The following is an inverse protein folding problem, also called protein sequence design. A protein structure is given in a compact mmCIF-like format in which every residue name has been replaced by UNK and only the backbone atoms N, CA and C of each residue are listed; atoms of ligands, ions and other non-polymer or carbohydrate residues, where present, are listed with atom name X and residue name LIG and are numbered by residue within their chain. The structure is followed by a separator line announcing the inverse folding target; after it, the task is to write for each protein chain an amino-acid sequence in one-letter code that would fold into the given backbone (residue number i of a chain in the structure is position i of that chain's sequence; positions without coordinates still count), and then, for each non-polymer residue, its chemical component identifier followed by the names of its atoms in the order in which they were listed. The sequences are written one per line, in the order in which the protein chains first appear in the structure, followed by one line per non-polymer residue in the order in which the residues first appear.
data_IF_717280978394
#
_entry.id   IF_717280978394
#
_cell.length_a   1.000
_cell.length_b   1.000
_cell.length_c   1.000
_cell.angle_alpha   90.00
_cell.angle_beta   90.00
_cell.angle_gamma   90.00
#
_symmetry.space_group_name_H-M   'P 1'
#
loop_
_entity.id
_entity.type
_entity.pdbx_description
1 polymer ?
#
# COMPACT_ATOMS: atom_id res chain seq x y z
N UNK A 1 13.75 7.96 -10.18
CA UNK A 1 13.14 6.63 -9.52
C UNK A 1 12.29 6.83 -8.41
N UNK A 2 11.03 6.44 -8.28
CA UNK A 2 10.10 6.51 -6.69
C UNK A 2 10.78 5.37 -6.03
N UNK A 3 10.94 5.47 -4.55
CA UNK A 3 11.03 4.94 -3.58
C UNK A 3 9.49 4.47 -2.68
N UNK A 4 9.04 3.73 -2.67
CA UNK A 4 7.60 3.21 -2.01
C UNK A 4 8.21 2.82 -0.39
N UNK A 5 7.85 3.27 0.27
CA UNK A 5 7.82 2.64 1.89
C UNK A 5 6.12 2.38 2.52
N UNK A 6 5.77 1.30 2.99
CA UNK A 6 4.23 1.55 3.73
C UNK A 6 4.88 0.82 5.01
N UNK A 7 4.01 1.87 6.04
CA UNK A 7 4.03 1.73 7.21
C UNK A 7 2.48 1.36 7.37
N UNK A 8 2.81 0.12 8.72
CA UNK A 8 1.58 -0.40 8.86
C UNK A 8 1.36 -0.48 10.76
N UNK A 9 0.35 0.48 11.00
CA UNK A 9 0.30 -0.07 12.65
C UNK A 9 -1.49 0.22 12.78
N UNK A 10 -1.98 -0.07 13.93
CA UNK A 10 -3.35 -0.23 14.51
C UNK A 10 -3.62 1.15 14.52
N UNK A 11 -5.08 1.69 14.18
CA UNK A 11 -5.79 2.65 14.22
C UNK A 11 -6.95 2.45 14.79
N UNK A 12 -7.25 3.10 16.16
CA UNK A 12 -8.52 3.62 16.48
C UNK A 12 -9.63 3.93 15.52
N UNK A 13 -10.69 3.01 15.11
CA UNK A 13 -11.33 3.26 14.12
C UNK A 13 -12.16 4.44 14.93
N UNK A 14 -12.74 5.48 13.15
CA UNK A 14 -13.55 6.63 13.43
C UNK A 14 -12.53 7.64 13.70
N UNK A 15 -11.14 7.37 13.79
CA UNK A 15 -10.25 8.36 14.15
C UNK A 15 -9.67 9.02 13.04
N UNK A 16 -9.55 8.42 11.85
CA UNK A 16 -8.89 8.86 10.63
C UNK A 16 -8.64 10.30 10.45
N UNK A 17 -9.88 11.20 9.79
CA UNK A 17 -9.77 12.31 9.97
C UNK A 17 -8.83 13.44 11.38
N UNK A 18 -8.94 12.92 12.18
CA UNK A 18 -7.94 13.72 13.48
C UNK A 18 -6.34 13.10 12.63
N UNK A 19 -6.31 12.03 12.56
CA UNK A 19 -4.93 11.98 12.45
C UNK A 19 -4.41 12.45 10.74
N UNK A 20 -5.31 12.67 10.12
CA UNK A 20 -5.45 13.13 8.56
C UNK A 20 -5.12 14.70 8.85
N UNK A 21 -6.01 14.90 9.31
CA UNK A 21 -5.17 16.89 10.14
C UNK A 21 -4.24 17.15 10.53
N UNK A 22 -3.84 15.89 11.63
CA UNK A 22 -2.06 15.91 11.89
C UNK A 22 -1.39 16.11 10.46
N UNK A 23 -1.64 15.33 9.45
CA UNK A 23 -0.64 15.11 8.36
C UNK A 23 -1.18 16.55 7.59
N UNK A 24 -2.24 16.70 7.55
CA UNK A 24 -2.32 18.12 7.04
C UNK A 24 -1.43 18.98 7.33
N UNK A 25 -1.43 19.17 8.53
CA UNK A 25 -0.76 20.34 9.27
C UNK A 25 0.67 20.29 8.99
N UNK A 26 1.39 18.94 9.25
CA UNK A 26 2.63 19.02 9.24
C UNK A 26 3.22 18.83 7.79
N UNK A 27 2.78 18.44 6.91
CA UNK A 27 3.13 18.14 4.91
C UNK A 27 3.13 19.63 4.80
N UNK A 28 1.77 20.92 5.55
CA UNK A 28 2.41 21.72 4.80
C UNK A 28 3.38 23.13 5.50
N UNK A 29 3.67 22.57 7.05
CA UNK A 29 4.66 23.24 7.65
C UNK A 29 6.00 22.73 8.19
N UNK A 30 6.68 21.52 7.61
CA UNK A 30 7.74 21.30 8.00
C UNK A 30 8.49 20.48 6.63
N UNK A 31 8.40 20.94 5.61
CA UNK A 31 9.14 20.51 4.09
C UNK A 31 9.43 19.11 3.97
N UNK A 32 8.18 18.25 3.86
CA UNK A 32 9.30 16.97 4.01
C UNK A 32 9.91 16.62 2.70
N UNK A 33 9.67 17.49 1.96
CA UNK A 33 11.01 17.42 0.38
C UNK A 33 12.49 17.74 0.79
N UNK A 34 12.80 18.36 1.83
CA UNK A 34 13.80 18.23 2.61
C UNK A 34 14.47 16.67 2.76
N UNK A 35 13.83 15.56 3.30
CA UNK A 35 13.52 14.24 3.23
C UNK A 35 13.58 13.59 2.14
N UNK A 36 13.42 14.16 0.65
CA UNK A 36 13.00 13.71 -0.42
C UNK A 36 11.62 12.79 -0.07
N UNK A 37 10.94 13.15 1.07
CA UNK A 37 9.63 12.66 0.34
C UNK A 37 8.83 13.52 -0.37
N UNK A 38 8.21 12.63 -1.51
CA UNK A 38 7.42 13.73 -2.52
C UNK A 38 5.75 12.89 -3.10
N UNK A 39 5.57 11.94 -1.56
CA UNK A 39 3.99 11.74 -1.79
C UNK A 39 3.68 11.10 -0.68
N UNK A 40 2.78 11.09 0.16
CA UNK A 40 1.78 10.76 1.58
C UNK A 40 0.38 10.07 0.73
N UNK A 41 0.01 8.47 0.86
CA UNK A 41 -1.09 8.53 1.33
C UNK A 41 -1.54 7.67 2.30
N UNK A 42 -2.43 7.94 3.64
CA UNK A 42 -2.69 7.72 4.76
C UNK A 42 -4.42 6.70 4.10
N UNK A 43 -4.12 5.53 4.45
CA UNK A 43 -5.49 4.74 4.33
C UNK A 43 -5.51 3.67 5.35
N UNK A 44 -7.05 3.28 5.54
CA UNK A 44 -7.31 2.59 6.96
C UNK A 44 -8.52 1.17 6.16
N UNK A 45 -7.99 0.39 6.99
CA UNK A 45 -9.02 -1.16 7.07
C UNK A 45 -9.19 -1.47 8.27
N UNK A 46 -10.42 -1.62 8.73
CA UNK A 46 -10.97 -2.09 9.86
C UNK A 46 -10.20 -1.13 11.24
N UNK A 47 -9.22 -1.75 11.60
CA UNK A 47 -8.19 -1.20 12.55
C UNK A 47 -6.99 -1.20 12.10
N UNK A 48 -6.44 -1.30 10.63
CA UNK A 48 -5.27 -0.96 10.24
C UNK A 48 -4.89 0.31 10.12
N UNK A 49 -4.23 0.73 10.60
CA UNK A 49 -3.36 2.56 9.56
C UNK A 49 -2.52 1.68 8.93
N UNK A 50 -2.61 2.09 7.34
CA UNK A 50 -1.49 1.73 6.46
C UNK A 50 -0.84 3.67 5.59
N UNK A 51 0.04 3.48 5.62
CA UNK A 51 0.76 4.74 5.39
C UNK A 51 2.00 3.95 4.25
N UNK A 52 1.34 4.58 2.82
CA UNK A 52 2.10 4.50 2.00
C UNK A 52 3.39 6.02 1.78
N UNK A 53 4.45 6.26 1.96
CA UNK A 53 5.21 7.32 1.09
C UNK A 53 6.02 6.86 0.41
N UNK A 54 6.31 7.90 -0.44
CA UNK A 54 6.88 8.09 -2.27
C UNK A 54 7.90 8.95 -1.78
N UNK A 55 9.44 8.38 -2.09
CA UNK A 55 10.81 9.42 -2.28
C UNK A 55 11.02 9.33 -3.76
N UNK A 56 11.87 10.47 -3.54
CA UNK A 56 13.04 10.66 -5.05
C UNK A 56 14.45 10.26 -4.49
N UNK A 57 14.43 9.64 -3.61
CA UNK A 57 15.71 9.25 -2.73
C UNK A 57 15.52 7.76 -2.17
N UNK A 58 16.32 7.37 -1.98
CA UNK A 58 16.84 5.81 -1.19
C UNK A 58 16.31 5.91 -0.23
N UNK A 59 15.80 5.37 0.81
CA UNK A 59 15.02 5.50 1.95
C UNK A 59 16.17 5.09 2.96
N UNK A 60 17.27 4.27 2.91
CA UNK A 60 18.03 3.65 3.30
C UNK A 60 19.51 4.38 3.25
N UNK A 61 19.12 5.33 2.18
CA UNK A 61 20.01 6.89 2.47
C UNK A 61 20.05 7.89 3.67
N UNK A 62 18.69 8.31 3.34
CA UNK A 62 17.95 9.26 3.98
C UNK A 62 17.47 8.81 5.29
N UNK A 63 16.72 7.54 6.06
CA UNK A 63 16.58 7.31 6.91
C UNK A 63 16.94 7.67 8.11
N UNK A 64 18.81 7.67 7.75
CA UNK A 64 19.61 7.48 8.81
C UNK A 64 19.89 9.29 9.40
N UNK A 65 19.30 10.39 8.73
CA UNK A 65 19.52 11.46 8.44
C UNK A 65 18.20 12.27 8.99
N UNK A 66 17.05 11.37 9.22
CA UNK A 66 15.63 11.92 9.31
C UNK A 66 14.96 11.25 10.67
N UNK A 67 15.89 10.35 11.51
CA UNK A 67 15.51 10.33 12.67
C UNK A 67 15.82 11.49 13.34
N UNK A 68 15.31 11.79 14.20
CA UNK A 68 15.72 12.83 15.49
C UNK A 68 15.12 14.38 15.28
N UNK A 69 14.23 14.22 13.80
CA UNK A 69 13.97 15.59 13.84
C UNK A 69 12.47 16.18 14.15
N UNK A 70 12.80 17.37 14.87
CA UNK A 70 11.60 17.47 16.38
C UNK A 70 10.07 17.06 15.51
N UNK A 71 9.45 17.47 13.95
CA UNK A 71 9.17 17.31 13.12
C UNK A 71 7.95 15.93 13.98
N UNK A 72 9.20 14.97 12.98
CA UNK A 72 8.59 13.69 13.38
C UNK A 72 8.18 13.06 14.94
N UNK A 73 8.87 13.93 15.68
CA UNK A 73 8.59 13.89 17.47
C UNK A 73 7.11 13.99 17.74
N UNK A 74 6.78 15.21 17.52
CA UNK A 74 5.79 15.65 17.37
C UNK A 74 4.28 15.43 17.06
N UNK A 75 4.88 14.92 15.51
CA UNK A 75 3.59 13.99 14.93
C UNK A 75 3.16 12.80 15.11
N UNK A 76 3.87 12.06 15.58
CA UNK A 76 4.15 11.24 16.39
C UNK A 76 3.53 11.02 17.71
N UNK A 77 3.81 11.93 18.91
CA UNK A 77 3.10 12.42 20.03
C UNK A 77 1.72 12.70 19.56
N UNK A 78 1.60 13.40 18.80
CA UNK A 78 -0.07 13.49 18.12
C UNK A 78 -0.61 12.74 18.01
N UNK A 79 -0.46 12.04 17.09
CA UNK A 79 -1.50 10.87 16.84
C UNK A 79 -1.04 9.18 17.71
N UNK A 80 -0.01 9.33 18.97
CA UNK A 80 0.04 8.18 19.87
C UNK A 80 -1.16 7.89 20.47
N UNK A 81 -2.53 8.34 20.63
CA UNK A 81 -3.80 7.77 21.29
C UNK A 81 -4.26 7.12 20.33
N UNK A 82 -4.28 7.77 19.42
CA UNK A 82 -4.76 6.85 17.45
C UNK A 82 -4.01 5.75 16.78
N UNK A 83 -3.33 5.74 17.03
CA UNK A 83 -2.29 5.14 16.48
C UNK A 83 -1.14 4.51 16.96
N UNK A 84 -1.03 2.78 17.18
CA UNK A 84 0.09 2.23 18.25
C UNK A 84 0.48 1.29 16.82
N UNK A 85 1.74 0.62 17.60
CA UNK A 85 2.42 -0.67 16.54
C UNK A 85 1.78 -1.44 16.35
N UNK A 86 1.68 -2.30 15.06
CA UNK A 86 1.11 -3.36 14.53
C UNK A 86 1.89 -4.70 15.54
N UNK A 87 3.45 -4.61 14.90
CA UNK A 87 4.15 -5.95 15.13
C UNK A 87 4.40 -5.89 16.66
N UNK A 88 4.42 -7.55 16.66
CA UNK A 88 3.95 -7.96 18.61
C UNK A 88 5.70 -7.52 18.94
N UNK A 89 6.70 -7.71 18.14
CA UNK A 89 7.95 -7.24 18.74
C UNK A 89 8.21 -5.85 18.70
N UNK A 90 8.06 -5.00 18.09
CA UNK A 90 8.05 -3.67 17.69
C UNK A 90 9.35 -3.01 18.88
N UNK A 91 10.01 -2.12 18.64
CA UNK A 91 10.99 -1.58 19.72
C UNK A 91 11.38 -0.12 19.07
N UNK A 92 11.16 -0.17 17.17
CA UNK A 92 11.54 1.45 17.09
C UNK A 92 10.33 1.37 15.87
N UNK A 93 10.41 2.60 15.39
CA UNK A 93 9.46 3.26 14.49
C UNK A 93 9.87 2.35 12.69
N UNK A 94 10.96 1.79 12.57
CA UNK A 94 11.36 0.93 11.16
C UNK A 94 10.61 -0.49 11.62
N UNK A 95 10.49 -1.12 12.43
CA UNK A 95 9.61 -2.40 12.73
C UNK A 95 8.40 -2.42 12.43
N UNK A 96 7.90 -1.07 12.68
CA UNK A 96 6.42 -1.05 11.28
C UNK A 96 6.40 -0.94 9.78
N UNK A 97 7.65 -0.72 9.40
CA UNK A 97 7.51 -0.56 7.49
C UNK A 97 8.11 -1.62 7.31
N UNK A 98 6.80 -2.47 6.80
CA UNK A 98 6.43 -3.35 5.82
C UNK A 98 7.62 -3.94 5.01
N UNK A 99 7.92 -4.77 4.55
CA UNK A 99 8.97 -5.66 3.82
C UNK A 99 8.24 -5.88 2.28
N UNK A 100 8.53 -5.33 1.23
CA UNK A 100 8.27 -5.30 -0.08
C UNK A 100 9.07 -6.81 -0.80
N UNK A 101 8.33 -7.77 -0.84
CA UNK A 101 8.88 -9.22 -1.41
C UNK A 101 8.46 -9.25 -3.18
N UNK A 102 7.59 -8.40 -3.51
CA UNK A 102 7.91 -9.17 -4.93
C UNK A 102 7.24 -7.19 -5.34
N UNK A 103 7.66 -7.33 -6.64
CA UNK A 103 7.07 -5.99 -7.47
C UNK A 103 7.34 -6.60 -8.61
N UNK A 104 6.35 -5.86 -9.75
CA UNK A 104 6.41 -6.05 -11.50
C UNK A 104 5.65 -4.53 -11.95
N UNK A 105 6.50 -4.07 -13.23
CA UNK A 105 6.23 -2.74 -13.70
C UNK A 105 6.46 -3.55 -15.16
N UNK A 106 5.41 -3.36 -16.04
CA UNK A 106 4.94 -3.59 -17.38
C UNK A 106 5.98 -2.69 -18.14
N UNK A 107 6.91 -3.57 -19.08
CA UNK A 107 7.37 -2.45 -20.04
C UNK A 107 6.99 -1.53 -20.78
N UNK A 108 7.94 -0.56 -21.19
CA UNK A 108 7.30 0.99 -21.46
C UNK A 108 6.54 1.09 -22.86
N UNK A 109 5.47 1.52 -22.55
CA UNK A 109 4.35 1.97 -23.74
C UNK A 109 2.89 0.59 -23.44
N UNK A 110 3.16 -0.04 -23.10
CA UNK A 110 2.69 -1.83 -22.87
C UNK A 110 1.19 -1.08 -21.90
N UNK A 111 1.15 -0.51 -21.35
CA UNK A 111 -0.09 0.24 -20.66
C UNK A 111 -0.72 1.29 -21.61
N UNK A 112 -1.39 1.67 -22.07
CA UNK A 112 -2.55 3.04 -22.62
C UNK A 112 -2.29 3.89 -21.73
N UNK A 113 -1.60 4.95 -21.95
CA UNK A 113 -1.25 6.15 -21.35
C UNK A 113 -2.33 6.57 -20.27
N UNK A 114 -2.82 6.85 -19.17
CA UNK A 114 -3.97 7.09 -17.85
C UNK A 114 -3.66 9.31 -18.59
N UNK A 115 -5.32 9.28 -19.00
CA UNK A 115 -5.68 10.36 -18.80
C UNK A 115 -5.33 11.26 -17.96
N UNK A 116 -5.35 10.76 -16.53
CA UNK A 116 -4.96 11.31 -14.88
C UNK A 116 -3.49 11.55 -14.63
N UNK A 117 -2.62 12.41 -14.21
CA UNK A 117 -1.29 12.32 -13.92
C UNK A 117 -1.04 11.61 -12.48
N UNK A 118 -2.25 11.25 -11.93
CA UNK A 118 -2.75 11.35 -10.47
C UNK A 118 -2.90 9.63 -10.76
N UNK A 119 -2.11 8.53 -11.17
CA UNK A 119 -1.91 6.80 -10.93
C UNK A 119 -3.21 6.47 -10.32
N UNK A 120 -4.46 5.88 -10.21
CA UNK A 120 -4.85 5.32 -9.19
C UNK A 120 -4.27 4.56 -8.58
N UNK A 121 -3.72 4.77 -7.05
CA UNK A 121 -3.29 3.42 -6.35
C UNK A 121 -4.70 3.16 -5.46
N UNK A 122 -4.22 1.56 -5.21
CA UNK A 122 -5.06 0.84 -4.41
C UNK A 122 -4.43 -0.24 -3.91
N UNK A 123 -4.62 -0.35 -2.56
CA UNK A 123 -4.36 -0.92 -1.52
C UNK A 123 -5.17 -2.31 -1.21
N UNK A 124 -4.67 -3.47 -1.48
CA UNK A 124 -5.72 -4.49 -1.18
C UNK A 124 -4.76 -5.23 0.31
N UNK A 125 -6.00 -5.63 1.13
CA UNK A 125 -5.00 -6.24 2.27
C UNK A 125 -5.85 -7.72 2.85
N UNK A 126 -5.19 -8.40 3.07
CA UNK A 126 -5.61 -9.60 3.44
C UNK A 126 -3.88 -10.05 4.66
N UNK A 127 -4.40 -11.16 5.19
CA UNK A 127 -3.92 -12.29 5.70
C UNK A 127 -2.75 -12.91 5.06
N UNK A 128 -1.59 -12.99 5.29
CA UNK A 128 -0.74 -14.30 5.00
C UNK A 128 -0.29 -15.30 5.80
N UNK A 129 0.31 -16.72 5.59
CA UNK A 129 0.61 -17.35 6.09
C UNK A 129 2.17 -17.04 6.20
N UNK A 130 2.28 -17.27 7.53
CA UNK A 130 4.01 -16.51 7.43
C UNK A 130 4.87 -17.62 6.79
N UNK A 131 6.32 -16.67 6.20
CA UNK A 131 6.87 -17.65 5.26
C UNK A 131 6.23 -17.80 3.55
N UNK A 132 5.08 -17.39 3.54
CA UNK A 132 4.58 -17.59 1.87
C UNK A 132 4.89 -16.63 1.11
N UNK A 133 5.49 -15.65 1.34
CA UNK A 133 5.82 -14.83 0.24
C UNK A 133 6.70 -15.85 -0.71
N UNK A 134 7.75 -16.21 -0.74
CA UNK A 134 7.96 -16.90 -1.76
C UNK A 134 7.23 -17.50 -2.95
N UNK A 135 6.15 -18.30 -2.27
CA UNK A 135 4.58 -18.90 -3.31
C UNK A 135 4.07 -17.49 -3.47
N UNK A 136 3.72 -16.83 -2.62
CA UNK A 136 2.56 -15.83 -3.20
C UNK A 136 3.77 -14.99 -4.76
N UNK A 137 4.79 -14.46 -4.18
CA UNK A 137 5.82 -14.56 -5.13
C UNK A 137 5.55 -15.13 -6.63
N UNK A 138 5.69 -16.13 -6.68
CA UNK A 138 5.72 -17.07 -7.65
C UNK A 138 4.45 -16.78 -8.67
N UNK A 139 2.97 -17.02 -7.88
CA UNK A 139 1.51 -17.08 -8.14
C UNK A 139 1.66 -15.92 -8.91
N UNK A 140 2.47 -14.43 -8.49
CA UNK A 140 1.83 -12.95 -9.20
C UNK A 140 2.87 -12.69 -10.08
N UNK A 141 4.00 -13.66 -10.07
CA UNK A 141 4.99 -13.97 -11.61
C UNK A 141 4.64 -14.47 -12.24
N UNK A 142 4.26 -15.60 -12.86
CA UNK A 142 3.28 -16.12 -13.22
C UNK A 142 2.26 -15.80 -14.09
N UNK A 143 1.29 -15.22 -13.57
CA UNK A 143 0.80 -14.34 -13.73
C UNK A 143 0.89 -12.71 -14.64
N UNK A 144 1.98 -12.13 -14.15
CA UNK A 144 2.65 -11.42 -14.75
C UNK A 144 3.38 -11.36 -15.71
N UNK A 145 3.50 -12.60 -16.12
CA UNK A 145 4.15 -12.61 -17.57
C UNK A 145 3.01 -13.17 -18.37
N UNK A 146 1.79 -13.20 -18.06
CA UNK A 146 0.91 -13.30 -19.13
C UNK A 146 -0.05 -12.04 -19.63
N UNK A 147 -0.64 -11.30 -19.96
CA UNK A 147 -1.93 -10.47 -20.75
C UNK A 147 -2.38 -9.76 -19.62
N UNK A 148 -2.97 -10.84 -18.70
CA UNK A 148 -4.12 -10.50 -18.12
C UNK A 148 -3.94 -8.85 -17.19
N UNK A 149 -2.65 -8.12 -16.67
CA UNK A 149 -2.53 -7.43 -15.82
C UNK A 149 -2.95 -6.06 -16.65
N UNK A 150 -1.93 -6.05 -17.64
CA UNK A 150 -2.39 -5.01 -18.94
C UNK A 150 -3.38 -4.95 -19.09
N UNK A 151 -4.51 -5.97 -19.93
CA UNK A 151 -5.72 -6.28 -20.07
C UNK A 151 -6.60 -5.51 -18.91
N UNK A 152 -6.02 -5.85 -17.79
CA UNK A 152 -6.81 -4.88 -16.53
C UNK A 152 -6.86 -3.37 -15.93
N UNK A 153 -6.06 -2.95 -16.80
CA UNK A 153 -5.18 -1.92 -16.95
C UNK A 153 -4.23 -1.58 -15.52
N UNK A 154 -3.45 -2.42 -15.85
CA UNK A 154 -2.02 -2.64 -14.66
C UNK A 154 -1.23 -1.96 -14.52
N UNK A 155 -0.59 -0.81 -13.91
CA UNK A 155 0.90 -0.06 -14.28
C UNK A 155 1.39 -0.48 -13.50
N UNK A 156 1.62 -1.11 -12.18
CA UNK A 156 2.24 -1.70 -11.68
C UNK A 156 1.75 -2.31 -10.25
N UNK A 157 3.00 -3.45 -10.07
CA UNK A 157 2.57 -4.42 -8.67
C UNK A 157 3.49 -4.08 -7.80
N UNK A 158 3.11 -4.07 -6.65
CA UNK A 158 4.14 -4.43 -5.53
C UNK A 158 3.62 -5.01 -4.46
N UNK A 159 4.10 -5.68 -3.57
CA UNK A 159 3.58 -6.79 -2.39
C UNK A 159 4.57 -6.46 -1.64
N UNK A 160 3.75 -6.48 -0.04
CA UNK A 160 4.30 -6.27 0.99
C UNK A 160 4.08 -7.32 1.76
N UNK A 161 4.95 -7.62 3.01
CA UNK A 161 4.42 -8.20 4.13
C UNK A 161 4.71 -7.75 5.73
N UNK A 162 4.06 -7.87 6.46
CA UNK A 162 4.87 -7.31 7.87
C UNK A 162 3.61 -8.58 8.83
N UNK A 163 4.38 -9.29 9.85
CA UNK A 163 4.05 -10.70 10.36
C UNK A 163 3.08 -11.07 9.61
N UNK A 164 1.87 -10.84 10.13
CA UNK A 164 0.60 -12.18 9.25
C UNK A 164 0.04 -11.13 8.20
N UNK A 165 0.28 -9.57 7.84
CA UNK A 165 -0.34 -8.82 7.13
C UNK A 165 0.13 -8.75 6.12
N UNK A 166 -0.68 -8.96 4.60
CA UNK A 166 -0.30 -9.07 3.17
C UNK A 166 -0.76 -7.32 2.71
N UNK A 167 0.03 -6.25 1.77
CA UNK A 167 -0.66 -5.53 1.38
C UNK A 167 0.42 -5.68 -0.17
N UNK A 168 -0.95 -5.14 -1.11
CA UNK A 168 -0.66 -5.43 -2.31
C UNK A 168 -1.36 -3.79 -3.23
N UNK A 169 -0.29 -3.71 -3.35
CA UNK A 169 -0.57 -2.44 -3.96
C UNK A 169 -0.47 -2.39 -5.65
N UNK A 170 -1.51 -2.00 -6.00
CA UNK A 170 -1.84 -1.93 -7.44
C UNK A 170 -1.97 -0.33 -7.70
N UNK A 171 -1.21 0.09 -8.66
CA UNK A 171 -1.60 1.26 -9.53
C UNK A 171 -2.30 0.68 -10.68
N UNK A 172 -2.97 1.66 -11.49
CA UNK A 172 -3.73 1.20 -12.75
C UNK A 172 -4.65 2.53 -13.29
N UNK A 173 -5.02 2.19 -14.13
CA UNK A 173 -5.68 3.31 -15.14
C UNK A 173 -7.41 3.23 -14.69
N UNK A 174 -8.29 4.43 -14.58
CA UNK A 174 -9.44 4.31 -14.17
C UNK A 174 -10.40 3.54 -14.99
N UNK A 175 -10.08 4.02 -16.51
CA UNK A 175 -11.03 3.70 -17.57
C UNK A 175 -10.97 2.28 -17.56
N UNK A 176 -10.44 1.75 -17.52
CA UNK A 176 -9.70 0.61 -18.30
C UNK A 176 -10.33 -0.67 -16.65
N UNK A 177 -9.87 0.00 -15.61
CA UNK A 177 -10.59 -0.93 -14.53
C UNK A 177 -12.09 -1.44 -14.28
N UNK A 178 -12.99 -0.22 -14.30
CA UNK A 178 -14.33 -0.50 -14.17
C UNK A 178 -15.19 -1.09 -15.70
N UNK A 179 -14.32 -1.32 -16.84
CA UNK A 179 -14.46 -2.23 -17.72
C UNK A 179 -14.11 -3.65 -17.77
N UNK A 180 -12.59 -3.52 -17.07
CA UNK A 180 -12.37 -5.07 -16.82
C UNK A 180 -13.01 -5.34 -15.94
N UNK A 181 -13.24 -4.95 -14.43
CA UNK A 181 -13.91 -5.71 -13.83
C UNK A 181 -15.62 -6.71 -14.21
N UNK A 182 -15.91 -5.67 -14.98
CA UNK A 182 -17.39 -6.17 -15.73
C UNK A 182 -17.25 -7.74 -16.28
N UNK A 183 -15.69 -7.59 -17.06
CA UNK A 183 -15.47 -8.40 -18.33
C UNK A 183 -14.54 -9.65 -17.14
N UNK A 184 -13.93 -9.81 -16.29
CA UNK A 184 -12.74 -10.35 -15.55
C UNK A 184 -13.18 -11.17 -14.80
N UNK A 185 -14.05 -10.94 -13.71
CA UNK A 185 -15.00 -12.14 -12.70
C UNK A 185 -15.04 -12.89 -14.01
N UNK A 186 -15.70 -13.32 -14.61
CA UNK A 186 -15.83 -14.37 -15.73
C UNK A 186 -14.47 -14.86 -16.32
N UNK A 187 -13.42 -14.36 -16.43
CA UNK A 187 -11.75 -15.01 -16.67
C UNK A 187 -11.01 -16.05 -15.81
N UNK A 188 -11.17 -17.07 -16.61
CA UNK A 188 -10.29 -18.53 -15.69
C UNK A 188 -8.76 -17.94 -15.02
N UNK A 189 -8.38 -17.56 -15.94
CA UNK A 189 -7.03 -16.94 -15.35
C UNK A 189 -6.80 -16.08 -13.93
N UNK A 190 -8.72 -15.31 -13.91
CA UNK A 190 -8.00 -14.70 -12.52
C UNK A 190 -8.99 -15.75 -11.40
N UNK A 191 -9.56 -16.67 -12.03
CA UNK A 191 -9.93 -17.97 -10.79
C UNK A 191 -8.93 -18.63 -9.98
N UNK A 192 -7.81 -19.10 -10.89
CA UNK A 192 -6.67 -19.60 -11.08
C UNK A 192 -5.77 -18.85 -9.95
N UNK A 193 -5.49 -17.83 -10.01
CA UNK A 193 -4.36 -17.02 -9.27
C UNK A 193 -5.29 -17.06 -7.89
N UNK A 194 -6.61 -16.63 -7.54
CA UNK A 194 -7.28 -16.94 -6.16
C UNK A 194 -7.06 -18.51 -5.77
N UNK A 195 -7.51 -19.29 -6.54
CA UNK A 195 -7.42 -20.95 -6.58
C UNK A 195 -5.90 -20.69 -5.88
N UNK A 196 -5.03 -20.62 -6.46
CA UNK A 196 -3.63 -20.55 -5.82
C UNK A 196 -2.91 -20.19 -4.74
N UNK A 197 -3.72 -18.52 -4.78
CA UNK A 197 -3.77 -17.77 -3.75
C UNK A 197 -4.49 -18.12 -2.30
N UNK A 198 -5.32 -19.32 -2.22
CA UNK A 198 -6.02 -19.71 -1.04
C UNK A 198 -5.80 -20.03 0.03
N UNK A 199 -4.57 -21.38 -0.27
CA UNK A 199 -3.84 -22.32 0.75
C UNK A 199 -2.93 -20.88 1.70
N UNK A 200 -2.74 -19.67 0.78
CA UNK A 200 -1.57 -18.64 1.45
C UNK A 200 -2.32 -17.14 1.98
N UNK A 201 -3.28 -17.02 1.56
CA UNK A 201 -4.17 -15.87 2.09
C UNK A 201 -5.37 -16.01 1.88
N UNK A 202 -5.54 -15.67 3.33
CA UNK A 202 -7.15 -15.44 4.06
C UNK A 202 -7.52 -13.71 4.16
N UNK A 203 -9.11 -13.43 4.07
CA UNK A 203 -9.57 -13.00 4.34
C UNK A 203 -8.84 -11.87 5.84
N UNK A 204 -8.49 -10.21 5.49
CA UNK A 204 -8.23 -9.68 6.87
C UNK A 204 -9.20 -10.03 8.08
N UNK A 205 -10.39 -9.81 8.00
CA UNK A 205 -11.56 -9.76 9.06
C UNK A 205 -12.12 -10.79 8.05
N UNK A 206 -12.10 -12.11 8.72
CA UNK A 206 -13.11 -13.09 8.14
C UNK A 206 -14.73 -12.85 8.53
N UNK A 207 -14.87 -12.91 9.64
CA UNK A 207 -16.08 -11.96 10.49
C UNK A 207 -17.27 -11.31 9.58
N UNK A 208 -16.22 -10.55 9.06
CA UNK A 208 -17.14 -9.33 8.54
C UNK A 208 -17.06 -9.77 6.73
N UNK A 209 -16.35 -10.16 6.36
CA UNK A 209 -16.04 -10.36 4.50
C UNK A 209 -17.36 -11.01 4.26
N UNK A 210 -17.78 -9.87 2.97
CA UNK A 210 -18.79 -10.15 2.21
C UNK A 210 -18.02 -10.60 0.55
N UNK A 211 -17.11 -10.01 0.34
CA UNK A 211 -16.48 -9.98 -0.80
C UNK A 211 -15.40 -9.34 -1.19
N UNK A 212 -14.42 -9.16 -2.21
CA UNK A 212 -12.99 -8.65 -2.71
C UNK A 212 -12.98 -7.38 -2.05
N UNK A 213 -14.06 -6.58 -2.17
CA UNK A 213 -14.25 -5.02 -2.06
C UNK A 213 -13.84 -4.74 -0.37
N UNK A 214 -14.07 -5.53 0.80
CA UNK A 214 -13.63 -5.86 1.69
C UNK A 214 -12.09 -5.43 2.06
N UNK A 215 -11.72 -5.73 0.92
CA UNK A 215 -10.21 -6.20 1.38
C UNK A 215 -9.66 -4.75 1.01
N UNK A 216 -10.15 -3.82 0.06
CA UNK A 216 -10.00 -2.46 -0.37
C UNK A 216 -9.74 -1.45 0.98
N UNK A 217 -8.29 -0.93 1.10
CA UNK A 217 -7.86 0.25 2.35
C UNK A 217 -8.85 1.25 1.54
N UNK A 218 -9.67 2.03 2.46
CA UNK A 218 -9.97 3.61 2.50
C UNK A 218 -9.35 4.66 2.17
N UNK A 219 -8.44 5.29 1.54
CA UNK A 219 -7.80 6.46 1.42
C UNK A 219 -8.83 7.73 2.75
N UNK A 220 -8.01 8.08 3.21
CA UNK A 220 -8.76 9.05 3.99
C UNK A 220 -7.99 10.75 4.17
N UNK A 221 -6.63 10.19 3.72
CA UNK A 221 -5.33 11.70 3.46
C UNK A 221 -4.37 11.21 2.42
N UNK A 222 -4.44 12.32 1.43
CA UNK A 222 -3.17 12.05 0.59
C UNK A 222 -2.68 13.52 0.35
N UNK A 223 -1.77 13.22 -0.15
CA UNK A 223 -0.92 14.89 -0.06
C UNK A 223 0.20 14.46 -1.21
N UNK A 224 0.81 15.32 -2.70
CA UNK A 224 1.61 15.77 -3.16
C UNK A 224 2.61 17.10 -2.87
N UNK A 225 3.90 16.63 -2.99
CA UNK A 225 4.47 17.93 -2.59
C UNK A 225 4.24 18.51 -4.20
N UNK A 226 4.25 19.72 -4.30
CA UNK A 226 4.24 20.84 -5.39
C UNK A 226 6.05 21.11 -5.70
N UNK A 227 5.85 21.00 -7.20
CA UNK A 227 7.43 20.74 -7.40
C UNK A 227 8.06 22.06 -7.37
#
# INVERSE_FOLDING_TARGET
MIYRSVIVCHIVPGSEGIVGDVFGYYDKTTRPQDLGVIGRTLLSLDDLYIHVIERNVDPKASLGKARGLPAFQQIAEAIAPYVTPYPKNWQNPSDSVAKEFYSWVPAEGSVPASESDDGNMTVIVARIKPGAEPNVARVFAESDEGSLPVELGVTGRWLYSIDDVYLHLLERTDAAFAQAMRESHAKPAFAKIMEDLNTFITPYNPETWRGPEDAVAKEFYRWRAED
#
